data_IF_442700824988
#
_entry.id   IF_442700824988
#
_cell.length_a   1.000
_cell.length_b   1.000
_cell.length_c   1.000
_cell.angle_alpha   90.00
_cell.angle_beta   90.00
_cell.angle_gamma   90.00
#
_symmetry.space_group_name_H-M   'P 1'
#
loop_
_entity.id
_entity.type
_entity.pdbx_description
1 polymer ?
#
# COMPACT_ATOMS: atom_id res chain seq x y z
N UNK A 1 -13.63 -23.04 1.96
CA UNK A 1 -11.77 -23.40 2.10
C UNK A 1 -11.60 -21.86 2.67
N UNK A 2 -11.50 -21.32 3.83
CA UNK A 2 -11.52 -20.37 4.39
C UNK A 2 -10.97 -20.69 5.91
N UNK A 3 -10.78 -21.57 6.47
CA UNK A 3 -10.76 -22.01 7.76
C UNK A 3 -9.47 -22.53 8.14
N UNK A 4 -8.33 -22.90 7.02
CA UNK A 4 -7.24 -23.76 6.99
C UNK A 4 -6.01 -22.84 5.99
N UNK A 5 -5.13 -22.38 6.85
CA UNK A 5 -4.03 -21.75 6.00
C UNK A 5 -3.43 -23.25 5.22
N UNK A 6 -2.82 -22.81 4.24
CA UNK A 6 -1.92 -23.86 3.60
C UNK A 6 -0.28 -23.88 4.02
N UNK A 7 0.25 -22.54 4.30
CA UNK A 7 1.42 -22.22 4.74
C UNK A 7 1.27 -22.51 6.28
N UNK A 8 2.36 -23.44 7.09
CA UNK A 8 2.66 -23.85 8.19
C UNK A 8 3.06 -21.76 9.23
N UNK A 9 3.67 -21.15 8.28
CA UNK A 9 3.58 -19.50 8.92
C UNK A 9 2.52 -18.86 8.81
N UNK A 10 1.07 -19.06 8.28
CA UNK A 10 -0.31 -18.83 8.66
C UNK A 10 -0.89 -19.29 9.73
N UNK A 11 -0.47 -20.37 9.95
CA UNK A 11 -1.13 -21.57 11.03
C UNK A 11 -0.36 -22.19 12.04
N UNK A 12 0.68 -22.93 11.94
CA UNK A 12 1.53 -23.35 12.99
C UNK A 12 2.69 -22.39 13.88
N UNK A 13 3.25 -22.06 12.73
CA UNK A 13 4.04 -20.54 13.36
C UNK A 13 3.63 -19.06 13.47
N UNK A 14 2.50 -19.43 13.17
CA UNK A 14 1.60 -17.88 13.09
C UNK A 14 1.56 -17.15 14.23
N UNK A 15 1.71 -17.29 15.86
CA UNK A 15 2.34 -17.05 16.98
C UNK A 15 3.61 -16.40 16.94
N UNK A 16 4.54 -17.18 16.68
CA UNK A 16 5.99 -16.98 16.57
C UNK A 16 5.93 -15.71 15.11
N UNK A 17 5.58 -15.47 14.71
CA UNK A 17 5.86 -14.60 13.35
C UNK A 17 4.82 -13.35 13.25
N UNK A 18 3.71 -13.59 14.03
CA UNK A 18 2.50 -12.30 13.89
C UNK A 18 2.56 -11.02 14.01
N UNK A 19 3.87 -10.98 14.47
CA UNK A 19 4.55 -9.44 14.83
C UNK A 19 4.97 -9.28 13.23
N UNK A 20 5.50 -10.14 12.83
CA UNK A 20 6.03 -9.37 11.50
C UNK A 20 4.52 -9.37 10.32
N UNK A 21 3.27 -9.69 10.55
CA UNK A 21 1.99 -9.68 10.05
C UNK A 21 1.80 -8.28 9.12
N UNK A 22 2.28 -7.20 9.80
CA UNK A 22 1.50 -5.97 9.69
C UNK A 22 2.52 -5.18 8.63
N UNK A 23 3.58 -5.91 8.05
CA UNK A 23 4.77 -5.70 7.17
C UNK A 23 4.59 -6.49 5.74
N UNK A 24 4.43 -7.38 6.20
CA UNK A 24 3.99 -9.07 5.01
C UNK A 24 2.87 -9.54 5.05
N UNK A 25 1.89 -8.58 4.64
CA UNK A 25 0.87 -9.48 4.03
C UNK A 25 0.05 -8.09 2.76
N UNK A 26 -0.43 -9.22 1.82
CA UNK A 26 -1.48 -8.03 0.74
C UNK A 26 -2.26 -6.96 1.40
N UNK A 27 -2.63 -6.79 2.47
CA UNK A 27 -3.11 -5.51 2.99
C UNK A 27 -2.07 -4.66 3.26
N UNK A 28 -1.16 -4.72 3.98
CA UNK A 28 -0.04 -3.77 3.96
C UNK A 28 1.03 -3.30 2.63
N UNK A 29 0.33 -4.17 1.80
CA UNK A 29 1.40 -3.96 0.41
C UNK A 29 0.74 -2.63 -0.34
N UNK A 30 -1.02 -3.52 -0.13
CA UNK A 30 -2.11 -2.06 -0.84
C UNK A 30 -1.99 -0.69 0.09
N UNK A 31 -1.85 -0.69 1.29
CA UNK A 31 -1.55 0.21 1.98
C UNK A 31 -0.28 1.61 1.65
N UNK A 32 0.72 0.34 1.81
CA UNK A 32 1.87 1.10 1.09
C UNK A 32 1.93 1.79 0.19
N UNK A 33 1.67 0.89 -1.20
CA UNK A 33 1.54 1.69 -2.39
C UNK A 33 0.78 2.61 -2.50
N UNK A 34 -0.47 2.83 -2.06
CA UNK A 34 -1.38 3.40 -1.48
C UNK A 34 -0.27 5.15 -1.07
N UNK A 35 0.16 4.74 -0.22
CA UNK A 35 1.03 6.11 0.83
C UNK A 35 2.15 6.45 0.13
N UNK A 36 2.47 5.71 -1.01
CA UNK A 36 3.70 6.29 -2.37
C UNK A 36 2.96 6.81 -3.15
N UNK A 37 1.01 6.44 -3.17
CA UNK A 37 1.01 7.30 -4.55
C UNK A 37 0.78 9.00 -4.01
N UNK A 38 0.15 8.96 -2.77
CA UNK A 38 -0.42 10.06 -2.16
C UNK A 38 0.51 10.85 -1.66
N UNK A 39 1.74 10.76 -1.28
CA UNK A 39 3.23 11.23 -1.03
C UNK A 39 3.88 11.48 -2.67
N UNK A 40 3.79 10.84 -3.72
CA UNK A 40 3.86 11.51 -5.08
C UNK A 40 2.83 12.39 -5.34
N UNK A 41 1.48 12.26 -5.64
CA UNK A 41 0.85 13.17 -5.95
C UNK A 41 0.68 14.46 -4.71
N UNK A 42 1.37 14.71 -3.10
CA UNK A 42 1.70 15.99 -2.98
C UNK A 42 3.09 16.31 -3.07
N UNK A 43 3.81 15.63 -3.73
CA UNK A 43 5.50 16.18 -4.58
C UNK A 43 5.06 16.96 -5.92
N UNK A 44 4.21 16.22 -6.72
CA UNK A 44 3.63 17.08 -7.73
C UNK A 44 2.69 18.11 -7.49
N UNK A 45 2.16 18.33 -6.69
CA UNK A 45 1.53 19.85 -6.00
C UNK A 45 2.40 20.86 -5.88
N UNK A 46 3.12 20.18 -4.80
CA UNK A 46 4.86 21.31 -4.23
C UNK A 46 5.39 22.16 -5.66
N UNK A 47 6.03 20.71 -6.57
CA UNK A 47 6.53 21.04 -7.73
C UNK A 47 5.81 22.18 -8.73
N UNK A 48 4.43 22.33 -8.35
CA UNK A 48 3.58 23.04 -9.62
C UNK A 48 2.88 21.88 -10.66
N UNK A 49 2.99 21.01 -10.89
CA UNK A 49 2.52 19.98 -11.82
C UNK A 49 1.15 19.76 -11.71
N UNK A 50 0.57 19.78 -10.50
CA UNK A 50 -0.78 19.53 -10.03
C UNK A 50 -0.97 20.86 -9.06
N UNK A 51 -2.78 21.19 -9.06
CA UNK A 51 -2.86 21.79 -8.62
C UNK A 51 -2.66 22.43 -6.72
N UNK A 52 -2.32 23.28 -6.78
CA UNK A 52 -1.84 23.81 -5.22
C UNK A 52 -3.46 22.91 -4.48
N UNK A 53 -3.78 21.97 -3.64
CA UNK A 53 -5.13 21.54 -2.95
C UNK A 53 -4.99 20.87 -1.42
N UNK A 54 -5.91 20.52 -1.11
CA UNK A 54 -5.27 20.06 -0.63
C UNK A 54 -5.78 18.06 -0.56
N UNK A 55 -5.06 16.84 -0.42
CA UNK A 55 -5.15 16.08 -0.17
C UNK A 55 -6.13 15.75 0.77
N UNK A 56 -7.44 15.29 0.80
CA UNK A 56 -8.27 14.45 1.83
C UNK A 56 -7.71 13.29 2.62
N UNK A 57 -7.94 13.33 3.85
CA UNK A 57 -7.71 11.79 3.97
C UNK A 57 -8.38 10.51 3.50
N UNK A 58 -7.99 10.05 2.36
CA UNK A 58 -7.97 9.15 2.18
C UNK A 58 -8.19 7.93 3.12
N UNK A 59 -9.46 7.12 3.05
CA UNK A 59 -9.34 5.75 3.59
C UNK A 59 -9.04 4.61 2.30
N UNK A 60 -8.18 3.61 2.56
CA UNK A 60 -8.02 3.05 1.91
C UNK A 60 -8.77 1.10 1.83
N UNK A 61 -9.35 0.98 1.15
CA UNK A 61 -9.72 -0.64 1.78
C UNK A 61 -9.14 -1.77 0.79
N UNK A 62 -8.61 -2.53 1.36
CA UNK A 62 -8.03 -3.66 0.37
C UNK A 62 -9.20 -4.44 0.11
N UNK A 63 -10.20 -4.76 0.63
CA UNK A 63 -11.22 -5.08 -0.43
C UNK A 63 -11.64 -4.43 -1.65
N UNK A 64 -12.06 -2.96 -1.27
CA UNK A 64 -12.22 -2.82 -3.04
C UNK A 64 -11.41 -2.85 -3.65
N UNK A 65 -10.27 -3.12 -3.55
CA UNK A 65 -8.71 -2.67 -4.05
C UNK A 65 -8.69 -4.13 -4.49
N UNK A 66 -8.91 -5.06 -3.70
CA UNK A 66 -8.94 -6.59 -4.41
C UNK A 66 -10.31 -6.74 -5.37
N UNK A 67 -11.37 -6.26 -5.40
CA UNK A 67 -12.27 -6.39 -6.02
C UNK A 67 -11.69 -5.80 -7.56
N UNK A 68 -11.52 -4.53 -7.22
CA UNK A 68 -11.09 -3.78 -9.01
C UNK A 68 -10.09 -4.66 -9.48
N UNK A 69 -9.22 -5.49 -8.47
CA UNK A 69 -7.88 -6.26 -9.14
C UNK A 69 -8.64 -7.36 -9.91
N UNK A 70 -9.88 -7.77 -9.04
CA UNK A 70 -10.25 -9.09 -10.10
C UNK A 70 -10.93 -8.96 -11.78
N UNK A 71 -11.49 -7.70 -11.42
CA UNK A 71 -11.90 -7.09 -12.86
C UNK A 71 -10.73 -6.55 -13.76
N UNK A 72 -9.56 -5.56 -13.49
CA UNK A 72 -8.42 -5.03 -13.97
C UNK A 72 -7.53 -5.82 -14.76
N UNK A 73 -7.45 -7.06 -13.63
CA UNK A 73 -6.10 -8.29 -13.87
C UNK A 73 -4.68 -7.46 -12.97
N UNK A 74 -4.75 -6.51 -12.76
CA UNK A 74 -3.63 -5.81 -12.48
C UNK A 74 -3.59 -5.42 -10.95
N UNK A 75 -3.21 -5.01 -10.04
CA UNK A 75 -3.29 -4.80 -8.36
C UNK A 75 -2.86 -3.06 -8.73
N UNK A 76 -2.07 -2.67 -9.11
CA UNK A 76 -1.45 -1.44 -9.23
C UNK A 76 -2.24 -0.39 -9.68
N UNK A 77 -3.02 -0.59 -10.75
CA UNK A 77 -4.01 -0.20 -11.99
C UNK A 77 -5.48 -0.17 -11.11
N UNK A 78 -5.81 -1.54 -9.71
CA UNK A 78 -6.74 -1.77 -9.13
C UNK A 78 -6.82 0.23 -7.91
N UNK A 79 -5.18 -0.23 -7.72
CA UNK A 79 -5.09 1.02 -6.86
C UNK A 79 -5.78 2.21 -6.84
N UNK A 80 -4.87 2.01 -8.10
CA UNK A 80 -4.82 3.82 -8.88
C UNK A 80 -6.35 4.35 -8.92
N UNK A 81 -7.42 3.21 -9.56
CA UNK A 81 -8.90 3.39 -9.82
C UNK A 81 -9.42 3.66 -8.35
N UNK A 82 -9.00 2.78 -7.26
CA UNK A 82 -9.71 2.91 -5.92
C UNK A 82 -9.12 4.39 -5.66
N UNK A 83 -8.22 5.00 -5.58
CA UNK A 83 -7.46 6.25 -5.29
C UNK A 83 -8.25 7.33 -5.81
N UNK A 84 -8.45 7.21 -7.31
CA UNK A 84 -9.57 8.10 -8.55
C UNK A 84 -10.40 7.90 -8.33
N UNK A 85 -11.26 6.95 -7.40
CA UNK A 85 -12.62 7.63 -7.07
C UNK A 85 -12.88 7.72 -5.93
N UNK A 86 -12.25 7.90 -4.53
CA UNK A 86 -11.87 8.20 -3.44
C UNK A 86 -11.69 9.96 -3.59
N UNK A 87 -10.97 10.34 -4.73
CA UNK A 87 -10.70 11.51 -4.62
C UNK A 87 -12.12 12.36 -5.10
N UNK A 88 -12.35 11.93 -6.36
CA UNK A 88 -13.83 12.33 -6.81
C UNK A 88 -14.64 12.52 -5.81
N UNK A 89 -14.86 11.18 -5.30
CA UNK A 89 -15.75 11.35 -3.82
C UNK A 89 -15.84 12.26 -2.62
N UNK A 90 -14.36 12.65 -2.37
CA UNK A 90 -14.30 13.72 -1.80
C UNK A 90 -14.07 15.04 -1.92
N UNK A 91 -14.70 15.48 -3.20
CA UNK A 91 -14.78 16.90 -4.02
C UNK A 91 -13.59 17.15 -4.28
N UNK A 92 -12.53 16.43 -5.07
CA UNK A 92 -11.08 16.84 -5.31
C UNK A 92 -10.78 16.13 -6.16
N UNK A 93 -11.68 16.36 -7.65
CA UNK A 93 -11.67 15.68 -8.78
C UNK A 93 -10.56 16.47 -9.41
N UNK A 94 -10.13 17.76 -9.18
CA UNK A 94 -8.81 18.17 -9.78
C UNK A 94 -7.97 17.46 -9.75
N UNK A 95 -7.61 16.52 -8.83
CA UNK A 95 -6.14 15.98 -8.86
C UNK A 95 -6.30 14.55 -8.80
N UNK A 96 -7.35 13.79 -9.53
CA UNK A 96 -7.18 12.81 -10.42
C UNK A 96 -6.73 11.92 -11.12
N UNK A 97 -6.57 13.13 -12.08
CA UNK A 97 -5.59 13.14 -13.15
C UNK A 97 -4.22 12.93 -13.04
N UNK A 98 -3.57 13.51 -11.77
CA UNK A 98 -2.16 13.21 -11.29
C UNK A 98 -1.57 12.27 -10.16
N UNK A 99 -2.75 11.09 -9.72
CA UNK A 99 -2.77 9.96 -9.51
C UNK A 99 -1.79 9.14 -10.44
N UNK A 100 -1.04 8.34 -10.24
CA UNK A 100 0.11 7.69 -11.42
C UNK A 100 0.91 8.41 -12.21
N UNK A 101 1.05 9.76 -12.40
CA UNK A 101 1.21 10.32 -13.34
C UNK A 101 2.82 10.34 -13.48
N UNK A 102 3.24 9.50 -15.07
CA UNK A 102 4.68 9.29 -15.59
C UNK A 102 5.01 8.39 -14.85
N UNK A 103 4.32 7.35 -13.54
CA UNK A 103 5.20 6.76 -13.07
C UNK A 103 4.47 5.01 -14.10
N UNK A 104 5.44 4.12 -13.46
CA UNK A 104 5.45 2.62 -13.77
C UNK A 104 4.80 2.12 -12.49
N UNK A 105 4.35 0.95 -12.75
CA UNK A 105 3.80 0.21 -11.38
C UNK A 105 5.25 -0.67 -10.88
N UNK A 106 6.01 -0.33 -10.89
CA UNK A 106 7.57 -0.86 -10.31
C UNK A 106 8.29 0.62 -9.37
N UNK A 107 8.08 1.87 -9.92
CA UNK A 107 8.40 2.97 -9.34
C UNK A 107 7.60 2.70 -7.39
N UNK A 108 6.32 2.18 -7.82
CA UNK A 108 5.67 1.97 -6.59
C UNK A 108 5.87 0.71 -5.60
N UNK A 109 5.70 -0.06 -6.62
CA UNK A 109 6.57 -1.73 -6.21
C UNK A 109 7.53 -1.40 -5.36
N UNK A 110 8.68 -1.54 -6.06
CA UNK A 110 9.97 -1.55 -4.94
C UNK A 110 10.54 -0.81 -3.83
N UNK A 111 9.47 0.67 -4.13
CA UNK A 111 9.36 1.69 -2.77
C UNK A 111 8.38 1.07 -1.56
N UNK A 112 7.43 0.36 -1.93
CA UNK A 112 6.83 -0.75 -1.43
C UNK A 112 7.39 -1.36 -0.55
N UNK A 113 8.17 -2.23 -1.29
CA UNK A 113 8.46 -3.69 -0.71
C UNK A 113 10.05 -2.70 0.48
N UNK A 114 10.44 -1.55 -0.10
CA UNK A 114 11.75 -1.62 0.59
C UNK A 114 11.44 -0.96 1.93
N UNK A 115 10.39 0.02 1.76
CA UNK A 115 9.59 0.28 3.24
C UNK A 115 8.88 -0.56 4.10
N UNK A 116 8.42 -1.64 3.35
CA UNK A 116 7.97 -2.28 4.07
C UNK A 116 9.05 -3.09 4.87
N UNK A 117 9.45 -4.01 4.38
CA UNK A 117 11.68 -4.79 4.34
C UNK A 117 12.09 -3.89 5.76
N UNK A 118 12.22 -2.29 4.99
CA UNK A 118 13.21 -2.14 6.66
C UNK A 118 12.79 -1.53 7.58
N UNK A 119 11.13 -1.32 7.49
CA UNK A 119 10.58 -1.26 8.81
C UNK A 119 10.16 -2.81 9.45
N UNK A 120 10.32 -3.81 8.65
CA UNK A 120 9.91 -4.75 9.64
C UNK A 120 11.34 -4.92 10.33
N UNK A 121 12.30 -5.03 9.53
CA UNK A 121 13.95 -5.07 10.39
C UNK A 121 14.16 -4.29 11.25
N UNK A 122 13.91 -3.15 11.31
CA UNK A 122 14.07 -1.75 12.72
C UNK A 122 12.96 -2.24 13.73
N UNK A 123 12.07 -2.74 13.16
CA UNK A 123 10.98 -3.32 14.21
C UNK A 123 10.90 -4.40 15.51
N UNK A 124 11.04 -5.05 13.92
CA UNK A 124 11.13 -6.50 14.64
C UNK A 124 12.17 -8.02 14.90
N UNK A 125 12.61 -7.56 13.48
CA UNK A 125 13.33 -8.93 13.40
C UNK A 125 15.31 -8.61 13.85
N UNK A 126 15.58 -6.95 14.04
CA UNK A 126 17.04 -6.81 14.48
C UNK A 126 16.60 -6.68 16.04
N UNK A 127 15.48 -6.53 16.60
CA UNK A 127 15.73 -6.54 18.23
C UNK A 127 15.55 -7.84 18.66
N UNK A 128 14.72 -8.86 17.86
CA UNK A 128 14.61 -10.05 18.14
C UNK A 128 15.71 -10.95 18.02
N UNK A 129 17.02 -10.66 17.18
CA UNK A 129 18.14 -10.94 16.59
C UNK A 129 19.44 -10.66 17.62
N UNK A 130 18.87 -9.47 18.16
CA UNK A 130 19.90 -8.80 19.25
C UNK A 130 19.62 -9.50 21.13
N UNK A 131 18.53 -9.85 20.96
CA UNK A 131 17.72 -10.36 22.08
C UNK A 131 17.70 -12.14 22.28
N UNK A 132 18.46 -12.66 21.17
CA UNK A 132 18.89 -13.74 20.93
C UNK A 132 20.21 -14.08 22.05
N UNK A 133 19.91 -14.41 23.15
CA UNK A 133 21.05 -14.90 23.84
C UNK A 133 20.51 -15.91 24.81
#
# INVERSE_FOLDING_TARGET
MKDSPLSPIDDRYYEEVRELSPFFSQESLVQERARIELEYLSFLMRVGVAPSSKIPALEVSYEEVKGLEADLGHDVKALEVHLVNRLRASGREELAPFVHLGLTSEDVNNLAYARLLLSALKSVMIPRMRSWR
#
